data_IF_783551715967
#
_entry.id   IF_783551715967
#
_cell.length_a   1.000
_cell.length_b   1.000
_cell.length_c   1.000
_cell.angle_alpha   90.00
_cell.angle_beta   90.00
_cell.angle_gamma   90.00
#
_symmetry.space_group_name_H-M   'P 1'
#
loop_
_entity.id
_entity.type
_entity.pdbx_description
1 polymer ?
#
# COMPACT_ATOMS: atom_id res chain seq x y z
N UNK A 1 -35.10 31.40 32.88
CA UNK A 1 -35.04 30.57 31.99
C UNK A 1 -33.87 29.65 32.06
N UNK A 2 -33.59 28.49 32.39
CA UNK A 2 -32.30 27.98 32.50
C UNK A 2 -31.24 28.18 31.20
N UNK A 3 -30.03 27.96 32.21
CA UNK A 3 -28.98 28.45 31.25
C UNK A 3 -28.45 26.97 30.50
N UNK A 4 -28.88 25.92 30.78
CA UNK A 4 -29.19 24.28 30.27
C UNK A 4 -29.26 24.69 28.43
N UNK A 5 -30.05 25.73 28.11
CA UNK A 5 -30.32 26.14 26.64
C UNK A 5 -28.74 26.38 25.89
N UNK A 6 -28.48 27.40 26.96
CA UNK A 6 -27.20 28.07 26.03
C UNK A 6 -26.32 27.17 26.46
N UNK A 7 -25.82 26.16 26.91
CA UNK A 7 -24.71 25.37 27.21
C UNK A 7 -24.86 23.99 26.15
N UNK A 8 -26.09 23.80 25.98
CA UNK A 8 -26.47 22.96 24.97
C UNK A 8 -26.12 23.60 23.20
N UNK A 9 -25.88 25.01 23.40
CA UNK A 9 -25.55 25.72 22.44
C UNK A 9 -24.33 25.72 21.67
N UNK A 10 -24.02 26.17 22.89
CA UNK A 10 -21.83 26.33 22.83
C UNK A 10 -21.69 24.82 22.63
N UNK A 11 -22.33 23.81 23.50
CA UNK A 11 -21.66 22.51 22.99
C UNK A 11 -22.12 21.96 21.38
N UNK A 12 -23.33 22.26 21.04
CA UNK A 12 -22.91 21.93 19.96
C UNK A 12 -22.18 23.16 18.66
N UNK A 13 -21.72 23.81 18.72
CA UNK A 13 -20.64 24.95 18.15
C UNK A 13 -19.39 24.09 18.72
N UNK A 14 -19.13 23.99 19.84
CA UNK A 14 -17.83 22.89 20.10
C UNK A 14 -17.95 21.31 19.00
N UNK A 15 -19.01 21.03 18.86
CA UNK A 15 -19.21 19.70 18.17
C UNK A 15 -18.88 20.12 16.96
N UNK A 16 -19.60 20.91 16.05
CA UNK A 16 -18.73 21.18 14.74
C UNK A 16 -17.83 21.87 14.32
N UNK A 17 -17.35 22.53 15.46
CA UNK A 17 -16.05 22.84 15.03
C UNK A 17 -14.69 21.88 15.53
N UNK A 18 -14.81 20.90 15.91
CA UNK A 18 -14.32 19.43 16.14
C UNK A 18 -14.31 18.77 14.80
N UNK A 19 -15.39 18.92 14.30
CA UNK A 19 -16.13 17.99 13.57
C UNK A 19 -15.50 18.45 12.09
N UNK A 20 -15.27 19.68 11.48
CA UNK A 20 -14.57 20.78 11.05
C UNK A 20 -12.85 21.22 10.98
N UNK A 21 -12.56 21.11 12.10
CA UNK A 21 -11.27 21.46 12.19
C UNK A 21 -10.30 20.61 12.14
N UNK A 22 -11.14 19.04 12.98
CA UNK A 22 -9.72 17.88 12.87
C UNK A 22 -9.46 17.32 11.63
N UNK A 23 -10.48 17.27 10.46
CA UNK A 23 -10.23 16.43 9.20
C UNK A 23 -9.30 17.74 8.69
N UNK A 24 -9.68 18.44 8.94
CA UNK A 24 -9.11 19.96 8.17
C UNK A 24 -7.59 19.81 8.29
N UNK A 25 -7.08 19.49 9.92
CA UNK A 25 -6.18 19.86 10.24
C UNK A 25 -5.35 18.42 9.58
N UNK A 26 -5.99 17.67 9.88
CA UNK A 26 -5.31 15.67 9.84
C UNK A 26 -4.81 15.76 7.66
N UNK A 27 -5.80 16.88 7.07
CA UNK A 27 -5.46 16.92 5.86
C UNK A 27 -4.26 17.86 6.01
N UNK A 28 -3.97 18.71 6.08
CA UNK A 28 -3.08 19.90 6.32
C UNK A 28 -1.35 18.59 6.91
N UNK A 29 -2.05 18.28 7.59
CA UNK A 29 -0.66 17.36 8.04
C UNK A 29 0.13 16.45 7.30
N UNK A 30 -0.76 15.68 6.34
CA UNK A 30 -0.82 14.72 6.03
C UNK A 30 -0.24 14.78 4.60
N UNK A 31 -1.17 16.31 3.88
CA UNK A 31 -0.63 16.36 2.36
C UNK A 31 0.69 17.06 3.12
N UNK A 32 1.25 17.86 3.29
CA UNK A 32 2.55 18.82 3.75
C UNK A 32 3.57 17.90 3.74
N UNK A 33 3.54 16.84 4.17
CA UNK A 33 4.52 15.68 4.41
C UNK A 33 4.58 14.31 3.53
N UNK A 34 5.00 14.77 2.66
CA UNK A 34 5.28 13.15 1.45
C UNK A 34 5.91 12.51 2.05
N UNK A 35 6.42 12.16 3.61
CA UNK A 35 7.43 11.19 4.01
C UNK A 35 5.53 10.23 4.75
N UNK A 36 5.36 11.48 5.73
CA UNK A 36 4.04 10.80 6.07
C UNK A 36 2.88 10.27 5.02
N UNK A 37 2.42 10.76 4.16
CA UNK A 37 1.69 10.54 3.15
C UNK A 37 2.10 8.89 2.23
N UNK A 38 3.50 8.58 2.59
CA UNK A 38 4.15 7.80 1.81
C UNK A 38 4.21 6.15 2.85
N UNK A 39 4.38 6.88 3.84
CA UNK A 39 4.06 5.49 5.23
C UNK A 39 2.77 5.20 5.23
N UNK A 40 1.72 6.30 5.25
CA UNK A 40 0.56 5.75 5.27
C UNK A 40 -0.23 4.48 3.66
N UNK A 41 0.68 5.42 2.88
CA UNK A 41 0.41 4.45 1.49
C UNK A 41 0.86 3.20 1.50
N UNK A 42 2.18 2.68 2.27
CA UNK A 42 2.77 1.81 2.36
C UNK A 42 1.76 0.85 3.76
N UNK A 43 0.96 1.12 4.58
CA UNK A 43 -0.06 0.06 5.31
C UNK A 43 -0.75 -0.76 3.88
N UNK A 44 -1.31 -0.52 3.18
CA UNK A 44 -2.15 -0.99 2.00
C UNK A 44 -1.15 -1.29 0.81
N UNK A 45 -0.26 -2.00 0.31
CA UNK A 45 0.32 -2.12 -1.00
C UNK A 45 -0.82 -2.09 -2.04
N UNK A 46 -0.85 -1.12 -2.61
CA UNK A 46 -1.85 -1.03 -4.17
C UNK A 46 -1.82 -2.00 -5.07
N UNK A 47 -0.25 -2.17 -4.89
CA UNK A 47 -0.02 -3.58 -6.47
C UNK A 47 0.34 -4.62 -5.16
N UNK A 48 0.14 -5.51 -5.51
CA UNK A 48 0.24 -6.95 -5.11
C UNK A 48 1.01 -7.73 -6.27
N UNK A 49 2.56 -7.85 -5.90
CA UNK A 49 2.75 -8.84 -7.26
C UNK A 49 2.45 -9.91 -7.14
N UNK A 50 2.45 -11.25 -7.91
CA UNK A 50 2.14 -12.17 -7.83
C UNK A 50 4.06 -12.84 -7.40
N UNK A 51 3.42 -14.08 -6.33
CA UNK A 51 5.22 -14.47 -6.04
C UNK A 51 5.94 -14.77 -7.48
N UNK A 52 7.13 -14.79 -6.99
CA UNK A 52 8.27 -14.71 -7.98
C UNK A 52 8.09 -16.32 -8.56
N UNK A 53 8.19 -16.50 -9.90
CA UNK A 53 8.32 -17.58 -10.69
C UNK A 53 9.47 -18.45 -10.53
N UNK A 54 9.38 -20.03 -10.50
CA UNK A 54 10.68 -20.72 -10.29
C UNK A 54 12.10 -19.95 -11.25
N UNK A 55 12.91 -19.90 -10.33
CA UNK A 55 14.08 -19.00 -11.58
C UNK A 55 14.36 -20.47 -12.81
N UNK A 56 15.13 -19.33 -13.33
CA UNK A 56 15.38 -20.18 -14.71
C UNK A 56 16.55 -21.32 -14.34
N UNK A 57 16.56 -22.53 -15.45
CA UNK A 57 17.77 -23.66 -15.02
C UNK A 57 19.03 -22.70 -15.51
N UNK A 58 20.16 -22.91 -14.74
CA UNK A 58 21.81 -23.11 -14.80
C UNK A 58 21.94 -23.17 -16.43
N UNK A 59 22.93 -22.48 -16.88
CA UNK A 59 23.18 -22.65 -18.02
C UNK A 59 24.02 -24.29 -18.24
N UNK A 60 24.94 -24.58 -17.38
CA UNK A 60 25.76 -25.49 -17.33
C UNK A 60 24.58 -26.76 -17.50
N UNK A 61 22.93 -26.43 -16.96
CA UNK A 61 22.22 -27.64 -16.75
C UNK A 61 21.20 -27.57 -18.05
N UNK A 62 21.21 -26.33 -19.05
CA UNK A 62 20.91 -25.94 -20.65
C UNK A 62 22.08 -26.31 -21.61
N UNK A 63 23.05 -26.52 -21.41
CA UNK A 63 23.99 -27.29 -22.40
C UNK A 63 24.23 -28.62 -21.96
N UNK A 64 23.83 -29.48 -21.02
CA UNK A 64 23.53 -31.24 -20.75
C UNK A 64 22.40 -31.33 -21.36
N UNK A 65 21.11 -30.71 -21.36
CA UNK A 65 20.20 -30.99 -21.85
C UNK A 65 20.38 -31.10 -23.45
N UNK A 66 20.99 -30.11 -24.04
CA UNK A 66 21.57 -29.66 -25.63
C UNK A 66 21.73 -30.51 -26.11
N UNK A 67 23.27 -31.48 -24.85
CA UNK A 67 23.76 -32.18 -25.62
C UNK A 67 23.23 -34.11 -25.40
N UNK A 68 21.89 -33.77 -24.90
CA UNK A 68 21.36 -35.39 -24.68
C UNK A 68 20.39 -35.07 -25.97
N UNK A 69 19.56 -33.98 -26.09
CA UNK A 69 18.97 -33.60 -27.16
C UNK A 69 19.69 -34.47 -28.71
N UNK A 70 21.28 -33.95 -28.69
CA UNK A 70 21.87 -34.05 -29.86
C UNK A 70 21.88 -35.30 -29.92
N UNK A 71 22.28 -36.14 -28.51
CA UNK A 71 22.64 -37.55 -28.78
C UNK A 71 21.47 -38.18 -28.77
N UNK A 72 20.09 -38.18 -28.41
CA UNK A 72 18.45 -38.48 -29.19
C UNK A 72 18.38 -38.36 -30.56
N UNK A 73 18.81 -37.14 -31.40
CA UNK A 73 18.78 -37.07 -32.56
C UNK A 73 19.47 -37.86 -33.37
N UNK A 74 21.18 -38.60 -32.80
CA UNK A 74 21.92 -39.24 -33.90
C UNK A 74 21.60 -41.16 -33.60
N UNK A 75 20.30 -41.42 -32.40
CA UNK A 75 19.76 -42.67 -32.29
C UNK A 75 18.59 -42.92 -32.98
N UNK A 76 17.95 -41.71 -33.21
CA UNK A 76 17.03 -41.51 -34.35
C UNK A 76 17.11 -41.41 -35.86
#
# INVERSE_FOLDING_TARGET
MSSLGTSKGILEIAKFGVYVSVPVALTYLVATDSKTLKKLMGLRPYVVYPPEGPRPPPPEELRERAREIARKRQQS
#
